data_IF_395238761308
#
_entry.id   IF_395238761308
#
_cell.length_a   1.000
_cell.length_b   1.000
_cell.length_c   1.000
_cell.angle_alpha   90.00
_cell.angle_beta   90.00
_cell.angle_gamma   90.00
#
_symmetry.space_group_name_H-M   'P 1'
#
loop_
_entity.id
_entity.type
_entity.pdbx_description
1 polymer ?
#
# COMPACT_ATOMS: atom_id res chain seq x y z
N UNK A 1 -14.37 -11.41 19.14
CA UNK A 1 -13.33 -11.91 19.42
C UNK A 1 -12.34 -9.76 19.00
N UNK A 2 -12.37 -9.68 19.93
CA UNK A 2 -11.59 -7.81 19.47
C UNK A 2 -10.03 -8.58 19.44
N UNK A 3 -9.77 -8.59 18.01
CA UNK A 3 -8.29 -9.06 17.66
C UNK A 3 -7.43 -7.57 18.18
N UNK A 4 -7.13 -7.31 18.90
CA UNK A 4 -6.29 -6.30 19.55
C UNK A 4 -4.72 -6.63 18.94
N UNK A 5 -4.75 -5.92 18.00
CA UNK A 5 -3.45 -5.59 16.38
C UNK A 5 -2.72 -4.50 17.26
N UNK A 6 -3.06 -4.24 18.71
CA UNK A 6 -1.39 -3.13 19.01
C UNK A 6 -1.85 -3.38 20.72
N UNK A 7 -0.52 -3.83 21.28
CA UNK A 7 -0.59 -4.19 22.54
C UNK A 7 1.13 -3.92 23.19
N UNK A 8 0.99 -3.58 24.50
CA UNK A 8 2.22 -3.40 25.47
C UNK A 8 3.07 -4.83 25.76
N UNK A 9 4.09 -4.55 25.43
CA UNK A 9 4.61 -6.37 26.11
C UNK A 9 6.23 -6.01 26.75
N UNK A 10 6.18 -6.83 27.69
CA UNK A 10 7.07 -6.88 28.43
C UNK A 10 7.94 -7.88 28.91
N UNK A 11 8.57 -8.05 29.68
CA UNK A 11 9.84 -9.19 29.80
C UNK A 11 8.59 -10.80 29.99
N UNK A 12 8.14 -10.74 30.66
CA UNK A 12 7.28 -11.79 30.73
C UNK A 12 6.06 -12.09 29.68
N UNK A 13 5.28 -11.57 29.32
CA UNK A 13 4.79 -11.66 27.74
C UNK A 13 5.34 -11.89 26.75
N UNK A 14 6.67 -11.16 26.28
CA UNK A 14 7.15 -10.79 24.79
C UNK A 14 7.21 -12.23 24.26
N UNK A 15 8.10 -13.50 25.37
CA UNK A 15 8.03 -15.18 24.35
C UNK A 15 6.70 -15.53 23.37
N UNK A 16 5.56 -15.02 24.63
CA UNK A 16 4.62 -15.58 24.15
C UNK A 16 3.80 -14.72 22.54
N UNK A 17 3.72 -12.94 23.13
CA UNK A 17 3.22 -12.35 22.49
C UNK A 17 4.02 -12.27 20.92
N UNK A 18 5.46 -12.18 21.06
CA UNK A 18 6.08 -11.63 19.93
C UNK A 18 6.37 -12.84 19.10
N UNK A 19 7.46 -13.95 20.00
CA UNK A 19 8.00 -14.96 19.36
C UNK A 19 7.12 -15.82 18.83
N UNK A 20 6.24 -16.65 19.61
CA UNK A 20 5.38 -17.59 19.57
C UNK A 20 4.00 -17.03 18.24
N UNK A 21 3.63 -15.79 18.58
CA UNK A 21 2.34 -15.43 18.34
C UNK A 21 3.21 -15.27 16.31
N UNK A 22 4.46 -14.83 16.92
CA UNK A 22 5.35 -14.14 14.87
C UNK A 22 5.05 -15.88 14.23
N UNK A 23 4.81 -17.13 14.61
CA UNK A 23 4.48 -18.41 13.66
C UNK A 23 3.75 -18.23 12.75
N UNK A 24 2.31 -17.65 13.03
CA UNK A 24 1.62 -17.37 12.38
C UNK A 24 1.53 -15.98 11.49
N UNK A 25 1.62 -14.95 12.08
CA UNK A 25 1.00 -13.50 11.65
C UNK A 25 2.32 -12.60 12.81
N UNK A 26 3.39 -12.42 11.10
CA UNK A 26 4.22 -11.16 11.53
C UNK A 26 3.89 -10.39 12.81
N UNK A 27 4.79 -9.90 13.90
CA UNK A 27 5.19 -9.25 14.57
C UNK A 27 6.20 -8.30 14.56
N UNK A 28 5.55 -7.04 14.82
CA UNK A 28 6.37 -5.34 14.52
C UNK A 28 6.57 -4.97 16.20
N UNK A 29 8.01 -5.65 16.59
CA UNK A 29 8.12 -4.87 18.04
C UNK A 29 8.89 -3.40 17.81
N UNK A 30 8.34 -2.61 18.12
CA UNK A 30 8.64 -1.26 18.25
C UNK A 30 9.11 -0.80 19.67
N UNK A 31 10.97 -0.80 20.07
CA UNK A 31 11.42 -0.29 21.43
C UNK A 31 11.34 1.21 21.72
N UNK A 32 10.57 1.72 22.64
CA UNK A 32 10.68 3.11 22.42
C UNK A 32 10.59 3.30 24.20
N UNK A 33 10.97 4.78 24.27
CA UNK A 33 10.73 5.77 25.49
C UNK A 33 10.29 7.15 25.31
N UNK A 34 8.90 7.21 26.87
CA UNK A 34 8.26 8.31 26.66
C UNK A 34 8.94 9.65 26.95
N UNK A 35 10.18 9.77 26.66
CA UNK A 35 11.21 10.99 27.06
C UNK A 35 11.88 11.34 25.62
N UNK A 36 11.66 10.84 24.41
CA UNK A 36 12.00 10.68 23.25
C UNK A 36 10.85 11.21 22.06
N UNK A 37 10.91 12.08 21.75
CA UNK A 37 9.94 13.02 21.28
C UNK A 37 10.11 11.97 19.46
N UNK A 38 11.00 11.55 19.00
CA UNK A 38 11.36 10.52 17.84
C UNK A 38 10.50 9.44 17.58
N UNK A 39 10.84 8.86 19.24
CA UNK A 39 10.17 7.44 20.07
C UNK A 39 8.61 7.34 19.93
N UNK A 40 8.04 8.83 19.99
CA UNK A 40 6.77 9.20 20.41
C UNK A 40 5.69 9.14 18.57
N UNK A 41 6.42 9.84 17.47
CA UNK A 41 6.01 10.07 16.68
C UNK A 41 5.58 8.72 16.02
N UNK A 42 7.34 8.01 15.53
CA UNK A 42 6.68 6.85 15.15
C UNK A 42 6.03 5.85 15.50
N UNK A 43 5.91 5.61 16.95
CA UNK A 43 4.75 5.04 17.63
C UNK A 43 3.54 5.39 17.25
N UNK A 44 2.96 6.40 17.09
CA UNK A 44 1.86 6.98 16.60
C UNK A 44 1.45 6.67 15.19
N UNK A 45 2.87 6.87 14.15
CA UNK A 45 2.51 6.43 12.48
C UNK A 45 2.21 4.92 12.74
N UNK A 46 3.37 4.33 13.67
CA UNK A 46 3.21 2.72 13.57
C UNK A 46 1.96 2.19 14.01
N UNK A 47 1.31 2.69 15.46
CA UNK A 47 -0.16 2.48 15.37
C UNK A 47 -1.11 2.73 14.35
N UNK A 48 -1.05 3.78 13.78
CA UNK A 48 -2.29 4.03 12.55
C UNK A 48 -1.62 2.98 11.62
N UNK A 49 -0.44 2.89 11.32
CA UNK A 49 -0.69 1.98 10.70
C UNK A 49 -0.99 0.03 10.77
N UNK A 50 -0.41 -0.08 11.71
CA UNK A 50 -1.50 -1.04 12.60
C UNK A 50 -2.69 -1.45 12.53
N UNK A 51 -3.62 -0.25 12.21
CA UNK A 51 -5.51 -0.06 12.63
C UNK A 51 -5.36 -0.51 11.14
N UNK A 52 -4.73 0.56 10.27
CA UNK A 52 -4.74 0.43 8.55
C UNK A 52 -4.94 -1.35 8.19
N UNK A 53 -3.61 -1.66 8.63
CA UNK A 53 -3.59 -3.72 8.59
C UNK A 53 -4.47 -4.43 8.67
N UNK A 54 -5.37 -3.73 9.59
CA UNK A 54 -6.53 -5.06 9.68
C UNK A 54 -6.21 -6.47 10.82
N UNK A 55 -4.76 -6.73 11.06
CA UNK A 55 -4.43 -7.88 11.85
C UNK A 55 -3.12 -8.42 10.36
N UNK A 56 -2.90 -7.81 9.41
CA UNK A 56 -1.70 -8.32 8.38
C UNK A 56 -0.56 -8.41 9.15
N UNK A 57 -0.04 -7.62 10.22
CA UNK A 57 0.88 -7.63 11.55
C UNK A 57 0.08 -7.36 12.76
N UNK A 58 1.02 -7.80 13.85
CA UNK A 58 0.88 -7.15 15.25
C UNK A 58 2.11 -5.80 15.34
N UNK A 59 1.26 -5.11 16.61
CA UNK A 59 2.60 -3.92 16.87
C UNK A 59 2.38 -4.51 18.14
N UNK A 60 3.64 -4.97 18.54
CA UNK A 60 4.36 -5.10 19.84
C UNK A 60 4.94 -3.69 20.30
N UNK A 61 4.69 -2.79 21.31
CA UNK A 61 5.45 -1.94 22.34
C UNK A 61 5.94 -2.36 23.16
N UNK A 62 7.16 -2.12 22.96
CA UNK A 62 8.01 -2.49 24.20
C UNK A 62 8.81 -0.90 24.45
N UNK A 63 8.30 -0.82 25.96
CA UNK A 63 8.89 0.35 26.42
C UNK A 63 10.63 -0.26 27.18
N UNK A 64 11.09 0.33 26.60
CA UNK A 64 13.26 0.28 27.14
C UNK A 64 12.98 0.37 28.35
N UNK A 65 12.87 1.30 29.07
CA UNK A 65 13.12 1.91 30.34
C UNK A 65 12.99 0.98 30.88
N UNK A 66 11.52 0.02 30.63
CA UNK A 66 10.80 -0.75 31.67
C UNK A 66 11.32 -2.25 31.38
N UNK A 67 12.12 -2.41 30.24
CA UNK A 67 12.59 -3.51 30.15
C UNK A 67 14.05 -3.42 29.38
N UNK A 68 14.73 -3.84 30.43
CA UNK A 68 15.96 -3.46 29.81
C UNK A 68 16.85 -4.89 29.49
N UNK A 69 16.36 -5.83 29.91
CA UNK A 69 16.99 -7.34 29.12
C UNK A 69 16.65 -7.55 27.89
N UNK A 70 14.92 -6.94 27.84
CA UNK A 70 14.69 -7.14 26.03
C UNK A 70 15.64 -6.37 24.93
N UNK A 71 16.10 -5.34 25.38
CA UNK A 71 16.64 -4.23 24.70
C UNK A 71 18.63 -4.75 24.82
N UNK A 72 18.68 -5.57 25.78
CA UNK A 72 19.92 -5.73 25.56
C UNK A 72 19.96 -7.23 24.90
N UNK A 73 18.92 -8.28 25.10
CA UNK A 73 18.89 -9.15 24.36
C UNK A 73 18.72 -9.14 22.94
N UNK A 74 17.81 -8.28 22.13
CA UNK A 74 17.84 -7.80 20.96
C UNK A 74 18.57 -6.72 20.57
N UNK A 75 20.06 -6.41 21.10
CA UNK A 75 20.77 -5.58 21.04
C UNK A 75 20.70 -4.31 20.57
N UNK A 76 19.10 -3.64 21.05
CA UNK A 76 18.49 -2.21 20.87
C UNK A 76 19.71 -1.07 21.03
N UNK A 77 20.62 -0.56 20.16
CA UNK A 77 21.67 0.53 21.40
C UNK A 77 21.03 1.87 21.04
N UNK A 78 19.94 2.12 20.50
CA UNK A 78 19.33 3.04 20.27
C UNK A 78 17.70 2.96 20.02
N UNK A 79 16.97 4.39 20.49
CA UNK A 79 15.40 4.21 20.43
C UNK A 79 15.06 5.57 19.38
N UNK A 80 14.16 5.73 18.83
CA UNK A 80 13.43 4.31 18.53
C UNK A 80 14.03 2.84 17.36
N UNK A 81 14.28 1.90 18.00
CA UNK A 81 14.23 0.45 17.16
C UNK A 81 13.19 0.03 16.81
N UNK A 82 12.84 -0.30 15.55
CA UNK A 82 12.25 -1.27 15.49
C UNK A 82 12.48 -2.62 14.88
N UNK A 83 11.95 -3.48 15.47
CA UNK A 83 12.43 -5.16 14.51
C UNK A 83 10.82 -5.72 14.45
N UNK A 84 11.05 -7.23 13.31
CA UNK A 84 9.79 -7.47 12.53
C UNK A 84 10.15 -8.96 12.51
N UNK A 85 9.30 -9.72 13.07
CA UNK A 85 9.81 -10.95 13.61
C UNK A 85 8.75 -11.83 12.76
N UNK A 86 9.54 -12.86 12.25
CA UNK A 86 8.32 -14.10 11.72
C UNK A 86 9.13 -15.59 11.87
N UNK A 87 8.35 -15.95 12.38
CA UNK A 87 8.49 -17.87 12.71
C UNK A 87 9.64 -17.89 13.70
N UNK A 88 9.56 -16.36 14.74
CA UNK A 88 9.48 -16.68 16.24
C UNK A 88 11.45 -15.78 15.79
N UNK A 89 11.97 -15.24 14.60
CA UNK A 89 13.03 -14.78 14.15
C UNK A 89 12.83 -13.65 13.51
N UNK A 90 14.06 -12.55 14.53
CA UNK A 90 14.30 -11.19 13.68
C UNK A 90 14.82 -11.25 12.35
N UNK A 91 13.53 -10.91 10.98
CA UNK A 91 13.50 -10.41 9.73
C UNK A 91 13.96 -9.90 8.96
N UNK A 92 14.01 -8.35 9.98
CA UNK A 92 14.14 -7.10 9.35
C UNK A 92 14.14 -5.91 10.47
N UNK A 93 14.93 -4.91 10.41
CA UNK A 93 14.91 -4.09 11.78
C UNK A 93 15.14 -2.82 10.60
N UNK A 94 14.91 -1.58 11.64
CA UNK A 94 15.56 -0.69 10.99
C UNK A 94 15.30 0.59 12.23
N UNK A 95 16.48 1.93 12.51
CA UNK A 95 16.54 2.50 13.75
C UNK A 95 16.09 3.58 13.57
N UNK A 96 15.62 4.51 14.44
CA UNK A 96 15.54 6.05 14.22
C UNK A 96 13.93 6.59 13.53
N UNK A 97 13.66 7.44 13.39
CA UNK A 97 12.36 8.23 13.05
C UNK A 97 12.76 7.60 11.56
N UNK A 98 11.67 7.04 10.87
CA UNK A 98 11.70 6.93 9.29
C UNK A 98 10.55 7.30 8.83
N UNK A 99 11.39 8.48 7.74
CA UNK A 99 9.62 8.69 6.43
C UNK A 99 8.65 7.81 6.22
N UNK A 100 7.14 8.21 6.69
CA UNK A 100 6.01 7.01 6.83
C UNK A 100 6.28 5.99 5.13
N UNK A 101 6.70 6.51 3.88
CA UNK A 101 7.13 5.37 2.67
C UNK A 101 7.63 4.62 3.06
N UNK A 102 8.88 4.88 3.79
CA UNK A 102 9.73 3.89 4.41
C UNK A 102 9.43 2.96 5.43
N UNK A 103 8.42 3.66 5.90
CA UNK A 103 7.62 2.49 7.47
C UNK A 103 7.06 1.31 6.27
N UNK A 104 6.00 1.77 5.81
CA UNK A 104 4.98 1.56 4.54
C UNK A 104 5.92 0.64 3.57
N UNK A 105 7.18 0.74 3.11
CA UNK A 105 7.81 -0.18 2.35
C UNK A 105 8.66 -1.76 3.41
N UNK A 106 8.67 -1.16 4.59
CA UNK A 106 9.07 -2.06 5.59
C UNK A 106 7.67 -2.98 6.08
N UNK A 107 6.94 -2.31 5.85
CA UNK A 107 5.94 -3.42 6.50
C UNK A 107 5.32 -4.56 5.47
N UNK A 108 5.37 -3.69 4.29
CA UNK A 108 5.00 -4.44 2.93
C UNK A 108 5.95 -6.03 2.97
N UNK A 109 7.62 -5.52 3.53
CA UNK A 109 8.27 -6.53 2.91
C UNK A 109 7.73 -7.72 3.98
N UNK A 110 7.50 -7.59 5.32
CA UNK A 110 7.09 -8.49 5.95
C UNK A 110 5.96 -9.27 5.99
N UNK A 111 4.72 -8.72 5.42
CA UNK A 111 3.59 -8.95 5.71
C UNK A 111 3.30 -9.97 4.03
N UNK A 112 2.79 -10.99 4.36
CA UNK A 112 2.17 -11.79 3.27
C UNK A 112 1.20 -10.75 2.88
N UNK A 113 1.31 -10.28 0.99
CA UNK A 113 -0.10 -10.14 0.21
C UNK A 113 -1.30 -10.12 0.74
N UNK A 114 -2.05 -9.14 1.07
CA UNK A 114 -3.40 -9.19 1.71
C UNK A 114 -4.28 -10.03 0.16
N UNK A 115 -5.33 -10.92 0.35
CA UNK A 115 -6.12 -11.03 -0.57
C UNK A 115 -6.54 -10.17 -1.55
N UNK A 116 -6.56 -8.60 -0.84
CA UNK A 116 -7.05 -8.08 -1.85
C UNK A 116 -5.49 -7.29 -2.29
N UNK A 117 -4.51 -7.11 -2.44
CA UNK A 117 -3.39 -7.22 -3.09
C UNK A 117 -2.88 -8.04 -4.31
N UNK A 118 -3.43 -9.54 -4.08
CA UNK A 118 -3.24 -10.83 -5.48
C UNK A 118 -4.04 -10.25 -5.95
N UNK A 119 -5.61 -10.03 -5.89
CA UNK A 119 -6.52 -9.56 -6.85
C UNK A 119 -6.33 -8.59 -7.54
N UNK A 120 -5.97 -7.02 -6.73
CA UNK A 120 -4.88 -6.24 -7.80
C UNK A 120 -3.91 -6.87 -8.55
N UNK A 121 -2.81 -7.21 -8.18
CA UNK A 121 -1.93 -8.05 -9.12
C UNK A 121 -2.47 -8.44 -10.17
N UNK A 122 -3.39 -9.33 -9.95
CA UNK A 122 -4.26 -10.15 -11.12
C UNK A 122 -5.21 -9.50 -12.01
N UNK A 123 -5.58 -8.38 -11.53
CA UNK A 123 -6.43 -7.68 -12.55
C UNK A 123 -5.09 -6.90 -13.53
N UNK A 124 -4.08 -6.23 -12.43
CA UNK A 124 -3.19 -5.82 -13.54
C UNK A 124 -2.86 -6.77 -14.11
N UNK A 125 -2.44 -8.16 -13.63
CA UNK A 125 -1.84 -8.98 -14.98
C UNK A 125 -3.06 -9.25 -16.45
N UNK A 126 -4.03 -9.31 -15.97
CA UNK A 126 -5.10 -8.94 -17.13
C UNK A 126 -4.79 -8.10 -18.26
N UNK A 127 -4.50 -7.03 -17.57
CA UNK A 127 -4.81 -5.58 -18.66
C UNK A 127 -3.16 -5.90 -19.46
N UNK A 128 -1.85 -6.30 -18.57
CA UNK A 128 -0.91 -6.57 -19.03
C UNK A 128 -1.37 -7.80 -20.26
N UNK A 129 -1.56 -8.50 -20.19
CA UNK A 129 -2.29 -9.71 -21.14
C UNK A 129 -2.92 -9.26 -21.91
N UNK A 130 -3.81 -7.95 -22.21
CA UNK A 130 -4.84 -7.55 -22.91
C UNK A 130 -5.37 -7.43 -22.99
N UNK A 131 -6.22 -8.67 -21.78
CA UNK A 131 -7.40 -9.35 -21.78
C UNK A 131 -8.28 -8.41 -21.13
N UNK A 132 -8.57 -7.34 -21.66
CA UNK A 132 -9.66 -6.00 -20.83
C UNK A 132 -10.70 -6.71 -20.58
N UNK A 133 -11.58 -7.02 -20.98
CA UNK A 133 -12.84 -7.80 -20.59
C UNK A 133 -12.77 -8.05 -18.68
N UNK A 134 -11.35 -8.91 -18.56
CA UNK A 134 -11.18 -9.83 -17.60
C UNK A 134 -10.54 -8.44 -16.60
N UNK A 135 -9.79 -7.21 -17.02
CA UNK A 135 -9.36 -6.55 -15.75
C UNK A 135 -10.16 -6.15 -15.38
N UNK A 136 -11.05 -5.03 -16.38
CA UNK A 136 -12.48 -4.87 -15.87
C UNK A 136 -13.25 -5.56 -14.67
N UNK A 137 -14.03 -6.38 -15.56
CA UNK A 137 -14.84 -7.45 -14.23
C UNK A 137 -13.74 -7.64 -12.94
N UNK A 138 -12.40 -7.73 -12.86
CA UNK A 138 -11.47 -7.63 -11.54
C UNK A 138 -11.51 -6.34 -11.10
N UNK A 139 -10.89 -5.22 -11.58
CA UNK A 139 -11.36 -3.83 -10.99
C UNK A 139 -12.72 -3.82 -10.73
N UNK A 140 -13.39 -3.44 -11.30
CA UNK A 140 -14.88 -3.75 -10.36
C UNK A 140 -15.26 -4.29 -9.23
N UNK A 141 -15.04 -5.41 -9.04
CA UNK A 141 -14.94 -6.11 -8.06
C UNK A 141 -14.08 -6.05 -6.88
N UNK A 142 -12.72 -5.43 -6.91
CA UNK A 142 -12.21 -4.29 -6.08
C UNK A 142 -12.61 -3.22 -5.15
N UNK A 143 -13.49 -2.58 -6.34
CA UNK A 143 -13.60 -1.34 -5.62
C UNK A 143 -15.33 -1.52 -5.45
N UNK A 144 -15.40 -2.68 -5.15
CA UNK A 144 -17.44 -2.93 -4.63
C UNK A 144 -16.41 -3.50 -3.14
N UNK A 145 -15.32 -3.92 -2.82
CA UNK A 145 -15.07 -4.28 -1.66
C UNK A 145 -13.95 -3.11 -0.93
N UNK A 146 -13.63 -2.59 -2.07
CA UNK A 146 -13.16 -1.32 -0.99
C UNK A 146 -13.22 -0.01 -2.27
N UNK A 147 -14.25 0.93 -1.91
CA UNK A 147 -14.56 1.96 -2.93
C UNK A 147 -13.41 3.06 -2.72
N UNK A 148 -12.95 3.25 -3.55
CA UNK A 148 -11.70 4.86 -4.21
C UNK A 148 -10.36 4.01 -4.07
N UNK A 149 -10.24 2.85 -3.74
CA UNK A 149 -9.08 2.80 -3.69
C UNK A 149 -8.64 2.98 -5.29
N UNK A 150 -7.07 3.73 -4.94
CA UNK A 150 -6.84 4.57 -5.83
C UNK A 150 -5.74 3.39 -7.08
N UNK A 151 -4.92 2.54 -6.88
CA UNK A 151 -4.53 1.78 -7.74
C UNK A 151 -5.67 0.70 -8.41
N UNK A 152 -7.24 0.66 -8.23
CA UNK A 152 -7.81 0.01 -8.83
C UNK A 152 -8.91 0.69 -9.88
N UNK A 153 -8.64 2.21 -9.12
CA UNK A 153 -9.55 2.86 -9.88
C UNK A 153 -8.60 3.46 -11.31
N UNK A 154 -7.23 3.29 -11.02
CA UNK A 154 -6.61 3.96 -11.78
C UNK A 154 -6.33 2.81 -13.42
N UNK A 155 -6.26 1.43 -12.79
CA UNK A 155 -6.52 -0.04 -13.60
C UNK A 155 -7.87 -0.08 -14.18
N UNK A 156 -8.89 0.42 -13.69
CA UNK A 156 -9.85 0.34 -14.39
C UNK A 156 -10.17 2.01 -15.25
N UNK A 157 -9.61 2.68 -14.87
CA UNK A 157 -9.88 4.19 -16.11
C UNK A 157 -8.83 3.57 -17.15
N UNK A 158 -7.42 2.92 -17.14
CA UNK A 158 -6.40 2.56 -18.48
C UNK A 158 -7.31 1.02 -18.96
N UNK A 159 -7.83 0.42 -18.17
CA UNK A 159 -8.83 -0.06 -19.08
C UNK A 159 -9.81 0.00 -19.96
N UNK A 160 -10.42 0.41 -19.26
CA UNK A 160 -11.49 1.83 -19.90
C UNK A 160 -11.23 2.46 -21.31
N UNK A 161 -9.98 3.11 -21.13
CA UNK A 161 -9.42 3.74 -22.25
C UNK A 161 -9.06 2.39 -22.88
N UNK A 162 -8.85 1.90 -23.08
CA UNK A 162 -8.06 0.66 -24.31
C UNK A 162 -9.26 -0.05 -24.48
N UNK A 163 -10.33 0.38 -23.99
CA UNK A 163 -11.74 -0.50 -24.62
C UNK A 163 -12.75 0.52 -25.16
N UNK A 164 -12.39 1.54 -25.71
CA UNK A 164 -12.35 2.80 -25.66
C UNK A 164 -14.08 3.62 -25.14
N UNK A 165 -14.04 2.70 -23.66
CA UNK A 165 -15.23 3.51 -23.51
C UNK A 165 -14.81 4.50 -22.43
N UNK A 166 -14.38 5.99 -23.29
CA UNK A 166 -14.20 7.33 -22.48
C UNK A 166 -14.77 8.11 -21.62
N UNK A 167 -16.14 8.04 -21.69
CA UNK A 167 -17.06 8.53 -20.81
C UNK A 167 -17.03 8.37 -19.44
N UNK A 168 -16.60 7.09 -19.08
CA UNK A 168 -16.90 6.29 -17.85
C UNK A 168 -15.17 6.63 -17.19
N UNK A 169 -14.21 6.56 -18.38
CA UNK A 169 -12.90 6.42 -17.80
C UNK A 169 -12.59 8.28 -17.23
N UNK A 170 -13.43 9.24 -18.34
CA UNK A 170 -13.30 10.47 -17.47
C UNK A 170 -13.73 11.06 -16.65
N UNK A 171 -14.83 10.46 -16.03
CA UNK A 171 -15.33 10.75 -14.74
C UNK A 171 -14.92 9.65 -13.45
N UNK A 172 -14.01 8.65 -13.65
CA UNK A 172 -13.14 7.80 -12.54
C UNK A 172 -11.53 9.05 -12.64
N UNK A 173 -11.33 9.79 -14.03
CA UNK A 173 -10.05 10.54 -13.70
C UNK A 173 -10.18 11.52 -12.96
N UNK A 174 -11.70 12.43 -13.56
CA UNK A 174 -12.13 13.93 -12.53
C UNK A 174 -12.08 13.64 -11.54
N UNK A 175 -12.67 12.83 -10.87
CA UNK A 175 -13.14 12.65 -9.57
C UNK A 175 -12.17 11.54 -8.44
N UNK A 176 -10.48 11.86 -9.04
CA UNK A 176 -9.19 10.90 -9.23
C UNK A 176 -9.22 11.32 -7.31
N UNK A 177 -9.29 10.44 -6.66
CA UNK A 177 -8.30 10.80 -4.98
C UNK A 177 -7.27 11.20 -5.13
N UNK A 178 -6.67 12.26 -3.66
CA UNK A 178 -5.61 12.64 -3.68
C UNK A 178 -4.37 11.53 -3.07
N UNK A 179 -3.87 11.14 -4.11
CA UNK A 179 -2.75 9.78 -3.87
C UNK A 179 -1.56 9.82 -4.82
N UNK A 180 -0.71 8.85 -4.52
CA UNK A 180 0.47 8.66 -5.27
C UNK A 180 0.34 8.58 -7.01
N UNK A 181 -0.96 7.92 -7.19
CA UNK A 181 -1.68 7.75 -8.08
C UNK A 181 -1.72 9.28 -8.93
N UNK A 182 -2.17 10.23 -8.44
CA UNK A 182 -2.82 11.22 -8.94
C UNK A 182 -2.35 11.74 -10.29
N UNK A 183 -1.10 11.78 -10.33
CA UNK A 183 0.01 12.54 -11.38
C UNK A 183 -0.24 11.77 -12.58
N UNK A 184 -0.39 9.96 -12.31
CA UNK A 184 -0.61 8.87 -13.42
C UNK A 184 -2.09 9.22 -14.09
N UNK A 185 -3.05 9.68 -12.99
CA UNK A 185 -4.72 10.23 -13.19
C UNK A 185 -4.87 10.95 -14.69
N UNK A 186 -3.90 11.75 -13.56
CA UNK A 186 -3.69 13.77 -14.66
C UNK A 186 -3.63 13.25 -15.54
N UNK A 187 -2.50 12.48 -15.95
CA UNK A 187 -2.27 12.28 -17.47
C UNK A 187 -2.47 11.62 -18.30
N UNK A 188 -3.61 11.11 -17.93
CA UNK A 188 -4.71 10.05 -18.59
C UNK A 188 -5.82 11.11 -19.38
N UNK A 189 -6.18 12.26 -18.61
CA UNK A 189 -7.16 12.93 -18.97
C UNK A 189 -7.07 13.60 -19.96
N UNK A 190 -6.21 14.19 -21.29
CA UNK A 190 -6.47 14.82 -22.09
C UNK A 190 -6.14 13.47 -23.48
N UNK A 191 -6.37 12.42 -23.08
CA UNK A 191 -6.53 11.19 -23.59
C UNK A 191 -7.39 10.35 -23.72
N UNK A 192 -8.16 10.47 -22.65
CA UNK A 192 -10.03 10.26 -22.37
C UNK A 192 -10.49 11.55 -22.93
N UNK A 193 -10.18 12.54 -22.94
CA UNK A 193 -11.20 13.90 -23.75
C UNK A 193 -10.99 13.92 -24.93
N UNK A 194 -9.79 13.44 -25.44
CA UNK A 194 -9.53 13.46 -26.87
C UNK A 194 -10.22 11.81 -27.52
N UNK A 195 -10.07 10.70 -26.68
CA UNK A 195 -11.32 9.77 -27.07
C UNK A 195 -12.31 10.29 -26.97
N UNK A 196 -13.26 10.55 -25.88
CA UNK A 196 -14.67 11.12 -26.10
C UNK A 196 -14.68 12.08 -27.35
N UNK A 197 -14.16 12.92 -27.94
CA UNK A 197 -14.50 13.87 -29.05
C UNK A 197 -13.95 13.04 -30.02
N UNK A 198 -13.60 12.07 -30.61
CA UNK A 198 -13.35 11.21 -31.52
C UNK A 198 -14.62 10.46 -31.88
N UNK A 199 -15.30 9.60 -30.44
CA UNK A 199 -16.71 9.01 -30.57
C UNK A 199 -17.64 10.24 -30.82
N UNK A 200 -17.72 11.23 -30.20
CA UNK A 200 -18.28 12.09 -30.65
C UNK A 200 -18.51 12.69 -32.19
N UNK A 201 -17.50 12.29 -32.88
CA UNK A 201 -16.94 13.12 -34.02
C UNK A 201 -17.08 14.05 -34.54
N UNK A 202 -16.20 14.82 -33.30
CA UNK A 202 -15.28 16.08 -33.55
C UNK A 202 -14.18 16.26 -33.43
N UNK A 203 -13.56 15.11 -33.79
CA UNK A 203 -12.52 14.99 -34.07
C UNK A 203 -12.13 13.88 -35.60
N UNK A 204 -11.21 14.23 -36.66
CA UNK A 204 -11.44 13.24 -37.39
C UNK A 204 -10.33 11.77 -37.12
N UNK A 205 -10.89 10.96 -37.94
CA UNK A 205 -10.64 10.07 -38.02
C UNK A 205 -9.46 9.31 -37.75
N UNK A 206 -8.49 10.16 -38.34
CA UNK A 206 -7.39 10.10 -38.51
C UNK A 206 -5.66 10.12 -37.56
N UNK A 207 -6.62 10.63 -36.07
CA UNK A 207 -5.76 10.26 -35.31
C UNK A 207 -5.45 9.14 -34.91
N UNK A 208 -3.84 8.89 -34.55
CA UNK A 208 -3.00 7.93 -34.30
C UNK A 208 -3.32 7.57 -32.35
N UNK A 209 -4.58 6.71 -32.26
CA UNK A 209 -4.97 6.45 -30.72
C UNK A 209 -4.13 5.95 -29.65
N UNK A 210 -3.15 4.75 -30.71
CA UNK A 210 -2.24 4.06 -30.16
C UNK A 210 -1.03 4.82 -30.00
N UNK A 211 -0.68 5.62 -31.02
CA UNK A 211 0.74 6.51 -30.73
C UNK A 211 0.41 7.74 -29.45
N UNK A 212 -0.53 7.62 -29.16
CA UNK A 212 -1.56 9.06 -28.05
C UNK A 212 -1.72 8.29 -26.82
N UNK A 213 -1.69 7.19 -26.68
CA UNK A 213 -1.94 5.83 -25.85
C UNK A 213 -0.59 5.52 -24.92
N UNK A 214 0.29 5.52 -26.04
CA UNK A 214 1.77 4.90 -25.78
C UNK A 214 2.73 5.71 -25.14
N UNK A 215 2.12 7.15 -25.71
CA UNK A 215 3.71 8.14 -25.69
C UNK A 215 2.73 8.91 -24.08
N UNK A 216 1.21 8.58 -23.58
CA UNK A 216 0.67 9.00 -22.54
C UNK A 216 1.17 8.07 -21.33
N UNK A 217 0.87 6.75 -21.51
CA UNK A 217 1.89 5.37 -20.77
C UNK A 217 3.43 6.00 -20.27
N UNK A 218 4.04 6.04 -21.34
CA UNK A 218 5.23 6.40 -21.44
C UNK A 218 5.56 7.51 -20.24
N UNK A 219 4.73 8.61 -20.68
CA UNK A 219 4.87 9.94 -19.59
C UNK A 219 4.82 9.52 -18.17
N UNK A 220 3.62 8.88 -17.93
CA UNK A 220 3.09 8.59 -16.95
C UNK A 220 4.32 7.16 -16.15
N UNK A 221 5.06 6.70 -16.83
CA UNK A 221 6.12 5.74 -16.07
C UNK A 221 7.26 6.99 -15.83
N UNK A 222 7.25 8.26 -16.68
CA UNK A 222 8.58 8.31 -16.23
C UNK A 222 8.58 9.39 -15.21
N UNK A 223 7.55 9.59 -14.63
CA UNK A 223 7.01 10.55 -13.72
C UNK A 223 7.26 9.94 -12.19
N UNK A 224 7.91 8.61 -12.28
CA UNK A 224 8.35 8.08 -10.94
C UNK A 224 9.87 8.79 -11.06
#
# INVERSE_FOLDING_TARGET
MSTNFILDVNEANFEYEVISFSQNTPVVAAFWAAWRQPAQELSALLERLAREAQGAFRLARVDADRNPNLTVRYGVRSLPTVKAFTQGQVVAEFVGLQPEGRVRDFLSSITPPSPFNLALERADGFYHLRQYDQAEKAYRRLLELQPGTPAALLGLARTLLRRGTAPEALTILKDFPDSRQLVQAELLLPLAERLMDLQAGRLPAEADLDALFTRALQMAQRGN
#
